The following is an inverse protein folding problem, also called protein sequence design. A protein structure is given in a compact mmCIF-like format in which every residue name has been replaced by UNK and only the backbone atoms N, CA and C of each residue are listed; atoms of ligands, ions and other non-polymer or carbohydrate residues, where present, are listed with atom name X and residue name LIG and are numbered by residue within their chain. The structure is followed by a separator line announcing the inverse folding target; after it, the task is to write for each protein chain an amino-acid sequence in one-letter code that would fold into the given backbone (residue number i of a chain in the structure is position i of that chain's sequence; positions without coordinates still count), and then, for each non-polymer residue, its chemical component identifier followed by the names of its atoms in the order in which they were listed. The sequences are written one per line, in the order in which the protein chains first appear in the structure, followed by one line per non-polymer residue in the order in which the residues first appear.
data_IF_526472009221
#
_entry.id   IF_526472009221
#
_cell.length_a   1.000
_cell.length_b   1.000
_cell.length_c   1.000
_cell.angle_alpha   90.00
_cell.angle_beta   90.00
_cell.angle_gamma   90.00
#
_symmetry.space_group_name_H-M   'P 1'
#
loop_
_entity.id
_entity.type
_entity.pdbx_description
1 polymer ?
#
# COMPACT_ATOMS: atom_id res chain seq x y z
N UNK A 1 62.32 13.32 32.22
CA UNK A 1 60.82 12.67 32.22
C UNK A 1 60.00 13.41 31.18
N UNK A 2 59.91 13.31 30.11
CA UNK A 2 58.73 14.14 29.23
C UNK A 2 57.76 12.96 28.83
N UNK A 3 56.42 13.49 29.34
CA UNK A 3 55.13 13.36 28.91
C UNK A 3 54.87 13.28 27.31
N UNK A 4 54.55 12.55 26.84
CA UNK A 4 54.20 11.76 25.08
C UNK A 4 53.07 11.88 25.31
N UNK A 5 52.78 13.51 24.37
CA UNK A 5 51.50 13.39 24.16
C UNK A 5 50.88 12.87 22.60
N UNK A 6 49.79 12.20 22.60
CA UNK A 6 49.35 11.01 21.88
C UNK A 6 48.91 11.67 21.07
N UNK A 7 49.22 11.59 19.17
CA UNK A 7 48.20 12.34 18.47
C UNK A 7 46.97 12.25 18.40
N UNK A 8 46.21 12.88 18.48
CA UNK A 8 44.81 13.62 17.98
C UNK A 8 44.16 13.24 16.63
N UNK A 9 43.59 12.24 16.72
CA UNK A 9 42.84 11.15 15.14
C UNK A 9 41.42 12.24 15.06
N UNK A 10 41.66 12.93 13.89
CA UNK A 10 40.82 13.48 13.47
C UNK A 10 39.73 12.56 12.83
N UNK A 11 38.87 12.14 12.92
CA UNK A 11 37.78 11.09 12.52
C UNK A 11 37.01 12.00 11.24
N UNK A 12 37.37 11.24 9.83
CA UNK A 12 36.99 11.47 8.81
C UNK A 12 35.37 11.06 8.51
N UNK A 13 34.46 11.46 9.53
CA UNK A 13 33.14 11.04 9.17
C UNK A 13 32.45 11.99 9.69
N UNK A 14 32.00 12.89 8.82
CA UNK A 14 31.16 14.17 8.81
C UNK A 14 29.58 13.37 8.93
N UNK A 15 28.98 12.93 9.96
CA UNK A 15 27.62 12.87 9.59
C UNK A 15 26.80 13.88 8.90
N UNK A 16 26.26 13.52 7.71
CA UNK A 16 25.27 15.13 7.64
C UNK A 16 24.29 15.47 8.44
N UNK A 17 24.92 16.93 8.92
CA UNK A 17 23.81 17.58 9.80
C UNK A 17 22.41 17.52 9.29
N UNK A 18 21.46 16.76 10.33
CA UNK A 18 20.25 16.43 10.24
C UNK A 18 19.12 17.75 9.11
N UNK A 19 20.21 18.91 8.71
CA UNK A 19 19.62 19.89 8.80
C UNK A 19 19.73 20.76 7.58
N UNK A 20 20.04 19.63 5.91
CA UNK A 20 20.16 19.70 4.94
C UNK A 20 20.18 19.17 3.84
N UNK A 21 18.92 17.79 3.99
CA UNK A 21 18.25 16.94 2.71
C UNK A 21 17.06 17.38 2.99
N UNK A 22 16.52 17.99 2.28
CA UNK A 22 15.41 18.57 1.35
C UNK A 22 14.72 16.73 1.62
N UNK A 23 13.40 16.29 2.24
CA UNK A 23 12.98 15.46 2.31
C UNK A 23 12.20 14.43 0.94
N UNK A 24 13.13 13.76 0.40
CA UNK A 24 12.07 13.47 -0.32
C UNK A 24 11.20 13.30 -0.87
N UNK A 25 10.43 13.78 -1.88
CA UNK A 25 9.04 13.94 -2.03
C UNK A 25 8.40 13.31 -2.91
N UNK A 26 7.14 12.42 -2.88
CA UNK A 26 6.79 11.47 -3.90
C UNK A 26 5.31 12.13 -3.95
N UNK A 27 4.78 11.65 -5.32
CA UNK A 27 3.46 12.10 -6.01
C UNK A 27 2.92 10.23 -5.85
N UNK A 28 1.63 10.42 -5.72
CA UNK A 28 0.68 9.31 -5.85
C UNK A 28 -0.05 9.76 -7.18
N UNK A 29 0.45 8.83 -8.26
CA UNK A 29 -0.07 8.47 -9.46
C UNK A 29 -0.85 7.91 -10.33
N UNK A 30 -1.44 6.61 -9.25
CA UNK A 30 -2.45 6.24 -9.74
C UNK A 30 -4.32 7.02 -9.54
N UNK A 31 -4.97 6.95 -10.82
CA UNK A 31 -6.33 7.65 -11.13
C UNK A 31 -7.51 6.93 -10.29
N UNK A 32 -6.71 5.90 -9.67
CA UNK A 32 -8.19 5.39 -9.01
C UNK A 32 -7.82 5.21 -7.30
N UNK A 33 -6.62 5.84 -7.02
CA UNK A 33 -6.33 6.09 -5.42
C UNK A 33 -7.09 7.51 -4.74
N UNK A 34 -7.74 7.27 -3.67
CA UNK A 34 -8.45 8.70 -3.07
C UNK A 34 -7.15 9.44 -3.40
N UNK A 35 -6.00 9.49 -3.15
CA UNK A 35 -4.96 10.99 -2.83
C UNK A 35 -4.11 10.98 -4.30
N UNK A 36 -4.87 10.34 -5.61
CA UNK A 36 -4.05 10.90 -6.82
C UNK A 36 -3.47 12.46 -7.30
N UNK A 37 -2.67 12.61 -7.33
CA UNK A 37 -2.31 13.98 -6.82
C UNK A 37 -1.34 14.71 -6.29
N UNK A 38 -1.56 13.84 -5.24
CA UNK A 38 -0.95 14.58 -3.75
C UNK A 38 0.69 14.53 -3.46
N UNK A 39 0.94 15.16 -3.21
CA UNK A 39 2.18 14.72 -2.72
C UNK A 39 2.97 14.76 -1.24
N UNK A 40 4.16 13.93 -0.58
CA UNK A 40 4.23 13.73 0.67
C UNK A 40 5.77 13.58 0.68
N UNK A 41 5.94 13.95 1.80
CA UNK A 41 7.44 13.80 2.04
C UNK A 41 7.53 12.35 2.49
N UNK A 42 9.10 11.76 1.89
CA UNK A 42 8.92 10.22 1.68
C UNK A 42 9.79 9.94 3.51
N UNK A 43 9.63 9.03 4.17
CA UNK A 43 10.29 8.68 5.43
C UNK A 43 11.01 7.50 5.30
N UNK A 44 10.16 6.44 4.51
CA UNK A 44 10.85 5.19 4.14
C UNK A 44 10.40 3.83 2.94
N UNK A 45 11.04 3.63 2.22
CA UNK A 45 10.17 2.31 1.32
C UNK A 45 10.53 0.92 1.91
N UNK A 46 9.26 0.29 1.92
CA UNK A 46 9.65 -1.19 2.35
C UNK A 46 10.03 -2.01 0.78
N UNK A 47 10.54 -3.20 0.90
CA UNK A 47 11.21 -3.96 0.12
C UNK A 47 11.13 -5.53 0.16
N UNK A 48 10.21 -5.74 0.54
CA UNK A 48 9.85 -7.20 1.04
C UNK A 48 9.92 -8.23 -0.24
N UNK A 49 10.59 -9.73 0.27
CA UNK A 49 10.98 -10.71 -0.68
C UNK A 49 10.11 -11.20 -1.61
N UNK A 50 8.90 -11.33 -0.90
CA UNK A 50 7.42 -11.62 -1.19
C UNK A 50 6.41 -10.62 -0.93
N UNK A 51 5.67 -10.07 -1.91
CA UNK A 51 4.34 -9.22 -1.68
C UNK A 51 4.66 -7.99 -2.25
N UNK A 52 3.88 -7.04 -1.90
CA UNK A 52 4.06 -5.41 -2.45
C UNK A 52 4.56 -4.52 -1.62
N UNK A 53 5.75 -4.17 -2.36
CA UNK A 53 6.76 -2.55 -2.00
C UNK A 53 4.94 -1.69 -1.61
N UNK A 54 5.67 -0.68 -0.49
CA UNK A 54 5.07 0.39 0.18
C UNK A 54 6.06 1.43 0.44
N UNK A 55 5.76 2.62 0.10
CA UNK A 55 6.19 3.83 0.88
C UNK A 55 5.64 4.16 1.78
N UNK A 56 6.38 4.57 2.99
CA UNK A 56 5.61 5.20 4.12
C UNK A 56 6.37 6.76 3.95
N UNK A 57 4.97 7.60 4.25
CA UNK A 57 4.88 9.00 4.08
C UNK A 57 4.54 9.69 4.96
N UNK A 58 4.81 10.95 5.04
CA UNK A 58 4.45 12.02 6.32
C UNK A 58 3.33 12.73 5.73
N UNK A 59 2.40 12.69 6.73
CA UNK A 59 0.98 13.20 6.73
C UNK A 59 0.80 13.66 7.61
N UNK A 60 0.28 15.72 7.82
CA UNK A 60 -0.29 15.84 8.76
C UNK A 60 0.78 16.31 10.01
N UNK A 61 2.22 15.71 9.93
CA UNK A 61 2.92 15.91 10.59
C UNK A 61 3.22 14.72 11.78
N UNK A 62 2.17 14.39 12.58
CA UNK A 62 2.20 12.91 13.38
C UNK A 62 1.42 11.61 12.77
N UNK A 63 1.43 11.86 11.53
CA UNK A 63 0.58 10.28 10.86
C UNK A 63 2.09 10.06 10.19
N UNK A 64 1.84 8.66 9.57
CA UNK A 64 2.71 7.87 8.12
C UNK A 64 1.37 7.32 7.52
N UNK A 65 1.45 7.73 6.36
CA UNK A 65 0.65 6.91 5.46
C UNK A 65 1.42 5.88 4.46
N UNK A 66 1.02 4.44 4.80
CA UNK A 66 1.20 3.67 3.97
C UNK A 66 0.73 3.66 2.43
N UNK A 67 1.49 3.99 1.16
CA UNK A 67 1.26 3.42 0.03
C UNK A 67 1.79 2.46 -0.92
N UNK A 68 0.88 1.73 -1.38
CA UNK A 68 1.35 0.96 -2.57
C UNK A 68 2.72 1.87 -3.50
N UNK A 69 3.89 1.33 -3.92
CA UNK A 69 4.92 1.55 -4.75
C UNK A 69 3.92 1.57 -6.12
N UNK A 70 3.09 0.95 -6.03
CA UNK A 70 2.39 0.65 -7.69
C UNK A 70 1.79 2.04 -7.80
N UNK A 71 1.08 2.42 -6.47
CA UNK A 71 0.19 4.12 -6.61
C UNK A 71 1.03 5.23 -6.58
N UNK A 72 2.86 4.93 -6.55
CA UNK A 72 3.48 6.60 -6.52
C UNK A 72 4.41 6.49 -7.89
N UNK A 73 5.04 7.33 -8.38
CA UNK A 73 5.84 7.41 -9.27
C UNK A 73 7.15 6.61 -9.27
N UNK A 74 7.29 6.15 -7.79
CA UNK A 74 8.43 4.93 -8.14
C UNK A 74 8.11 3.96 -8.66
N UNK A 75 6.46 3.31 -8.59
CA UNK A 75 6.19 2.47 -9.21
C UNK A 75 6.47 2.06 -10.76
N UNK A 76 6.62 1.36 -11.39
CA UNK A 76 6.97 0.97 -12.71
C UNK A 76 5.58 1.16 -13.38
N UNK A 77 5.18 2.24 -14.25
CA UNK A 77 3.49 2.75 -14.67
C UNK A 77 3.48 1.03 -15.93
N UNK A 78 2.72 0.33 -14.89
CA UNK A 78 1.64 -0.09 -16.22
C UNK A 78 0.81 0.76 -16.45
N UNK A 79 0.41 -0.08 -17.92
CA UNK A 79 -0.25 0.82 -18.39
C UNK A 79 -1.58 0.32 -18.10
N UNK A 80 -2.64 1.54 -17.57
CA UNK A 80 -3.99 1.24 -16.76
C UNK A 80 -4.95 1.19 -18.00
N UNK A 81 -5.43 -0.33 -18.04
CA UNK A 81 -6.31 -1.10 -19.12
C UNK A 81 -7.75 -0.17 -18.42
N UNK A 82 -8.11 1.48 -18.77
CA UNK A 82 -8.99 1.69 -18.80
C UNK A 82 -9.78 1.37 -19.65
N UNK A 83 -11.00 0.41 -19.16
CA UNK A 83 -12.00 -0.22 -20.11
C UNK A 83 -13.24 0.76 -20.15
N UNK A 84 -13.26 1.75 -21.10
CA UNK A 84 -14.43 2.69 -20.94
C UNK A 84 -16.06 1.80 -21.20
N UNK A 85 -16.48 1.64 -20.38
CA UNK A 85 -18.06 0.81 -20.05
C UNK A 85 -18.76 2.03 -21.17
N UNK A 86 -19.07 1.81 -22.31
CA UNK A 86 -20.01 2.49 -22.67
C UNK A 86 -21.55 2.32 -22.84
N UNK A 87 -22.39 2.96 -23.02
CA UNK A 87 -23.73 2.47 -22.69
C UNK A 87 -24.44 1.65 -23.59
N UNK A 88 -24.02 1.57 -24.42
CA UNK A 88 -24.41 0.66 -25.44
C UNK A 88 -23.57 -0.68 -25.33
N UNK A 89 -22.29 -0.83 -24.60
CA UNK A 89 -21.99 -2.23 -24.08
C UNK A 89 -22.87 -2.68 -22.85
N UNK A 90 -23.02 -1.60 -22.22
CA UNK A 90 -23.79 -1.86 -20.50
C UNK A 90 -24.83 -2.72 -21.01
N UNK A 91 -25.63 -1.55 -21.94
CA UNK A 91 -27.34 -2.12 -22.75
C UNK A 91 -26.73 -3.65 -22.94
N UNK A 92 -25.99 -4.20 -24.00
CA UNK A 92 -25.80 -5.59 -24.74
C UNK A 92 -25.82 -6.56 -23.50
N UNK A 93 -24.58 -6.05 -22.22
CA UNK A 93 -24.41 -7.06 -21.18
C UNK A 93 -26.12 -7.33 -20.95
N UNK A 94 -26.53 -6.41 -20.16
CA UNK A 94 -28.13 -6.29 -19.86
C UNK A 94 -28.68 -7.50 -20.61
N UNK A 95 -28.69 -7.04 -22.15
CA UNK A 95 -29.54 -7.72 -22.82
C UNK A 95 -29.26 -9.24 -23.25
N UNK A 96 -27.86 -9.61 -22.66
CA UNK A 96 -27.54 -11.08 -22.82
C UNK A 96 -27.77 -11.77 -21.61
N UNK A 97 -27.64 -10.74 -20.47
CA UNK A 97 -28.27 -12.02 -19.19
C UNK A 97 -29.71 -12.18 -19.35
N UNK A 98 -30.52 -10.92 -19.81
CA UNK A 98 -31.79 -11.07 -19.78
C UNK A 98 -32.62 -12.41 -20.64
N UNK A 99 -31.50 -12.94 -21.93
CA UNK A 99 -31.33 -13.42 -23.08
C UNK A 99 -30.98 -15.13 -22.74
N UNK A 100 -30.63 -14.76 -21.31
CA UNK A 100 -29.52 -15.98 -20.51
C UNK A 100 -29.92 -16.97 -19.70
N UNK A 101 -31.85 -16.78 -19.42
CA UNK A 101 -32.39 -17.43 -18.70
C UNK A 101 -32.63 -18.39 -18.16
N UNK A 102 -31.65 -19.34 -19.30
CA UNK A 102 -31.81 -20.95 -19.28
C UNK A 102 -30.57 -21.06 -18.55
N UNK A 103 -29.44 -20.30 -18.30
CA UNK A 103 -28.34 -20.44 -18.07
C UNK A 103 -27.92 -20.31 -16.52
N UNK A 104 -28.97 -20.04 -15.64
CA UNK A 104 -29.16 -19.68 -14.26
C UNK A 104 -29.56 -20.75 -13.57
N UNK A 105 -29.53 -21.94 -13.59
CA UNK A 105 -29.70 -22.90 -13.02
C UNK A 105 -28.27 -23.56 -12.38
N UNK A 106 -27.75 -22.76 -11.78
CA UNK A 106 -26.70 -23.13 -11.00
C UNK A 106 -27.29 -22.71 -9.56
N UNK A 107 -27.16 -24.70 -9.04
CA UNK A 107 -27.60 -24.79 -8.01
C UNK A 107 -27.44 -24.04 -6.67
N UNK A 108 -28.12 -22.76 -6.22
CA UNK A 108 -27.96 -22.08 -5.05
C UNK A 108 -28.05 -22.84 -3.73
N UNK A 109 -28.68 -24.32 -3.89
CA UNK A 109 -29.40 -25.38 -3.49
C UNK A 109 -28.04 -25.64 -2.43
N UNK A 110 -26.98 -25.63 -2.33
CA UNK A 110 -25.43 -26.59 -1.37
C UNK A 110 -24.71 -25.25 -1.36
N UNK A 111 -25.18 -23.80 -1.10
CA UNK A 111 -24.12 -22.94 -0.14
C UNK A 111 -25.02 -22.47 0.74
N UNK A 112 -25.50 -23.53 1.64
CA UNK A 112 -25.58 -23.84 3.44
C UNK A 112 -24.62 -24.69 4.05
N UNK A 113 -24.03 -23.93 5.19
CA UNK A 113 -22.61 -24.63 5.76
C UNK A 113 -21.66 -24.99 5.47
N UNK A 114 -20.59 -23.62 5.56
CA UNK A 114 -19.99 -24.25 6.92
C UNK A 114 -19.18 -22.63 7.26
N UNK A 115 -19.72 -21.57 8.03
CA UNK A 115 -18.76 -20.79 8.75
C UNK A 115 -18.46 -21.01 10.28
N UNK A 116 -17.47 -21.46 10.59
CA UNK A 116 -17.40 -21.74 11.95
C UNK A 116 -17.02 -20.60 12.61
N UNK A 117 -17.62 -19.95 13.19
CA UNK A 117 -17.52 -18.66 14.24
C UNK A 117 -16.82 -19.58 15.62
N UNK A 118 -15.55 -19.65 15.44
CA UNK A 118 -14.60 -19.39 16.16
C UNK A 118 -14.35 -18.71 17.50
N UNK A 119 -15.10 -18.23 18.37
CA UNK A 119 -15.45 -17.48 19.65
C UNK A 119 -14.63 -18.37 20.65
N UNK A 120 -13.35 -18.68 20.85
CA UNK A 120 -12.90 -19.11 22.11
C UNK A 120 -12.82 -17.98 23.40
N UNK A 121 -13.69 -17.62 24.02
CA UNK A 121 -13.49 -16.55 25.59
C UNK A 121 -12.95 -17.48 26.27
N UNK A 122 -11.57 -17.14 26.85
CA UNK A 122 -10.64 -17.77 27.63
C UNK A 122 -11.16 -17.34 28.88
N UNK A 123 -11.89 -18.24 29.31
CA UNK A 123 -12.61 -18.57 31.07
C UNK A 123 -11.53 -18.45 31.78
N UNK A 124 -11.00 -17.59 32.59
CA UNK A 124 -10.21 -18.07 33.97
C UNK A 124 -10.98 -17.37 35.10
N UNK A 125 -11.33 -18.24 36.01
CA UNK A 125 -11.69 -17.77 37.76
C UNK A 125 -11.24 -19.00 38.55
N UNK A 126 -10.01 -18.43 39.10
CA UNK A 126 -9.80 -18.55 40.00
C UNK A 126 -10.83 -18.93 41.27
N UNK A 127 -11.01 -20.03 42.15
CA UNK A 127 -11.01 -20.22 43.61
C UNK A 127 -11.01 -21.22 44.04
#
# INVERSE_FOLDING_TARGET
MNPQKSPKVDPPFRQPTWQEIEPEEIEVTDPTHPLFGARFSLISISNPPIGEAHAFVQYRDYMILKIPISATELGVSTPSLSTKLSLSSLKAIIKLFKDCKELCHIDLLKSTKTSARNSKTKSGKNS
#
